data_IF_155302739247
#
_entry.id   IF_155302739247
#
_cell.length_a   1.000
_cell.length_b   1.000
_cell.length_c   1.000
_cell.angle_alpha   90.00
_cell.angle_beta   90.00
_cell.angle_gamma   90.00
#
_symmetry.space_group_name_H-M   'P 1'
#
loop_
_entity.id
_entity.type
_entity.pdbx_description
1 polymer ?
#
# COMPACT_ATOMS: atom_id res chain seq x y z
N UNK A 1 17.80 4.93 20.50
CA UNK A 1 16.58 6.04 20.06
C UNK A 1 15.94 6.79 20.78
N UNK A 2 15.38 7.94 20.67
CA UNK A 2 14.38 8.17 22.02
C UNK A 2 12.94 8.26 21.24
N UNK A 3 13.35 8.39 19.94
CA UNK A 3 11.54 8.72 19.41
C UNK A 3 11.61 7.97 18.60
N UNK A 4 10.24 6.54 18.32
CA UNK A 4 10.00 6.06 16.92
C UNK A 4 9.13 6.68 16.10
N UNK A 5 9.42 7.15 15.23
CA UNK A 5 7.95 7.32 14.23
C UNK A 5 7.39 6.30 13.15
N UNK A 6 6.19 6.02 13.77
CA UNK A 6 5.30 5.24 12.77
C UNK A 6 4.51 5.56 12.22
N UNK A 7 4.59 5.19 10.53
CA UNK A 7 3.15 5.66 9.95
C UNK A 7 2.40 4.41 9.88
N UNK A 8 1.49 4.20 9.93
CA UNK A 8 0.42 3.34 10.21
C UNK A 8 -1.22 3.74 9.10
N UNK A 9 -1.28 2.69 7.87
CA UNK A 9 -2.11 2.84 7.56
C UNK A 9 -3.07 1.18 7.06
N UNK A 10 -4.20 1.33 6.68
CA UNK A 10 -5.10 -0.07 6.30
C UNK A 10 -5.85 0.36 5.33
N UNK A 11 -6.10 -1.01 4.93
CA UNK A 11 -7.43 -1.00 3.87
C UNK A 11 -7.19 -0.34 2.25
N UNK A 12 -5.76 -0.70 1.75
CA UNK A 12 -5.53 -0.33 0.69
C UNK A 12 -6.56 -0.71 -0.26
N UNK A 13 -6.53 -2.04 -0.43
CA UNK A 13 -7.35 -2.77 -1.32
C UNK A 13 -6.30 -2.59 -3.26
N UNK A 14 -5.17 -3.12 -2.84
CA UNK A 14 -4.84 -3.16 -4.22
C UNK A 14 -5.25 -3.90 -4.91
N UNK A 15 -5.29 -4.19 -6.02
CA UNK A 15 -5.71 -5.03 -7.17
C UNK A 15 -6.96 -4.97 -7.00
N UNK A 16 -8.23 -4.29 -6.40
CA UNK A 16 -9.34 -4.53 -6.64
C UNK A 16 -9.81 -4.05 -8.05
N UNK A 17 -10.79 -5.24 -8.29
CA UNK A 17 -11.24 -5.23 -9.25
C UNK A 17 -12.72 -4.39 -9.52
N UNK A 18 -13.40 -3.60 -10.82
CA UNK A 18 -14.50 -3.03 -10.91
C UNK A 18 -15.12 -3.62 -12.14
N UNK A 19 -15.10 -3.97 -11.70
CA UNK A 19 -16.15 -5.23 -12.68
C UNK A 19 -17.61 -4.28 -13.43
N UNK A 20 -17.75 -4.26 -15.04
CA UNK A 20 -19.14 -3.52 -14.98
C UNK A 20 -18.65 -2.31 -15.60
N UNK A 21 -17.32 -1.63 -15.41
CA UNK A 21 -16.76 -0.36 -15.62
C UNK A 21 -15.28 -0.69 -16.15
N UNK A 22 -15.25 -1.36 -17.01
CA UNK A 22 -13.41 -1.12 -17.70
C UNK A 22 -13.40 0.09 -18.07
N UNK A 23 -13.74 0.94 -18.46
CA UNK A 23 -13.48 2.03 -19.00
C UNK A 23 -12.94 3.01 -17.70
N UNK A 24 -13.62 2.77 -16.44
CA UNK A 24 -12.76 3.62 -15.66
C UNK A 24 -11.96 2.43 -14.15
N UNK A 25 -12.16 0.82 -14.67
CA UNK A 25 -11.47 0.06 -14.07
C UNK A 25 -9.90 0.44 -13.91
N UNK A 26 -9.37 1.34 -14.71
CA UNK A 26 -7.60 1.39 -14.77
C UNK A 26 -7.48 2.69 -13.58
N UNK A 27 -8.22 3.46 -13.95
CA UNK A 27 -8.64 4.86 -13.45
C UNK A 27 -8.75 4.46 -12.04
N UNK A 28 -9.43 3.75 -11.39
CA UNK A 28 -9.70 3.09 -10.10
C UNK A 28 -8.55 2.68 -9.39
N UNK A 29 -7.96 1.49 -10.41
CA UNK A 29 -7.01 1.04 -9.29
C UNK A 29 -5.70 1.36 -9.25
N UNK A 30 -5.23 2.43 -10.54
CA UNK A 30 -4.28 3.36 -10.45
C UNK A 30 -3.98 4.13 -8.94
N UNK A 31 -5.60 4.93 -8.68
CA UNK A 31 -5.61 6.00 -7.62
C UNK A 31 -5.24 5.03 -6.29
N UNK A 32 -5.59 3.42 -5.89
CA UNK A 32 -5.44 3.05 -4.92
C UNK A 32 -3.71 2.75 -4.72
N UNK A 33 -3.00 2.32 -6.28
CA UNK A 33 -1.75 2.49 -6.31
C UNK A 33 -1.05 4.38 -5.59
N UNK A 34 -1.33 5.20 -6.30
CA UNK A 34 -1.17 6.60 -6.21
C UNK A 34 -1.47 6.70 -4.35
N UNK A 35 -2.55 6.19 -4.14
CA UNK A 35 -2.67 6.53 -2.50
C UNK A 35 -1.53 5.85 -1.53
N UNK A 36 -0.65 5.00 -2.24
CA UNK A 36 -0.27 3.91 -1.10
C UNK A 36 1.13 4.87 -1.51
N UNK A 37 1.51 5.23 -2.80
CA UNK A 37 2.22 5.97 -3.03
C UNK A 37 2.51 7.61 -2.20
N UNK A 38 1.75 8.09 -2.18
CA UNK A 38 1.14 9.55 -1.37
C UNK A 38 1.58 9.17 0.64
N UNK A 39 1.31 8.11 0.53
CA UNK A 39 1.34 7.66 2.30
C UNK A 39 3.09 7.37 2.31
N UNK A 40 3.56 6.68 1.37
CA UNK A 40 5.06 6.65 1.27
C UNK A 40 5.55 7.95 1.40
N UNK A 41 5.38 8.68 0.41
CA UNK A 41 5.67 10.29 0.35
C UNK A 41 5.64 11.31 2.06
N UNK A 42 4.77 10.67 2.14
CA UNK A 42 4.30 11.30 3.37
C UNK A 42 5.09 10.94 5.13
N UNK A 43 5.43 9.53 5.01
CA UNK A 43 6.17 8.94 5.73
C UNK A 43 7.64 9.19 5.27
N UNK A 44 7.63 9.27 4.32
CA UNK A 44 9.16 10.51 4.30
C UNK A 44 9.14 11.56 5.18
N UNK A 45 8.42 12.17 4.95
CA UNK A 45 8.27 13.93 4.63
C UNK A 45 8.20 13.97 6.70
N UNK A 46 7.97 12.65 6.92
CA UNK A 46 7.61 13.00 8.78
C UNK A 46 8.97 12.06 9.23
N UNK A 47 9.91 11.84 8.42
CA UNK A 47 10.77 10.75 8.86
C UNK A 47 10.56 9.82 9.58
N UNK A 48 9.54 8.87 9.11
CA UNK A 48 8.89 7.87 9.75
C UNK A 48 9.97 6.95 9.61
N UNK A 49 10.28 6.00 11.01
CA UNK A 49 11.14 5.04 10.99
C UNK A 49 10.71 3.74 10.27
N UNK A 50 9.61 3.47 10.49
CA UNK A 50 7.93 2.36 10.05
C UNK A 50 7.07 2.53 9.07
N UNK A 51 7.34 1.65 8.56
CA UNK A 51 6.03 1.92 7.48
C UNK A 51 5.12 0.73 8.25
N UNK A 52 3.96 0.94 8.55
CA UNK A 52 3.28 -0.35 8.29
C UNK A 52 1.90 -0.72 7.67
N UNK A 53 1.49 -1.22 7.08
CA UNK A 53 0.43 -1.60 6.45
C UNK A 53 -0.16 -2.36 7.08
N UNK A 54 -1.36 -2.64 7.80
CA UNK A 54 -2.44 -2.85 8.26
C UNK A 54 -3.51 -3.62 7.67
N UNK A 55 -4.31 -4.75 7.88
CA UNK A 55 -5.61 -4.86 7.09
C UNK A 55 -5.52 -5.28 5.63
N UNK A 56 -5.82 -5.51 4.91
CA UNK A 56 -6.43 -5.60 3.61
C UNK A 56 -5.32 -4.72 3.01
N UNK A 57 -3.93 -5.00 2.40
CA UNK A 57 -3.32 -4.28 1.29
C UNK A 57 -3.55 -4.63 0.27
N UNK A 58 -3.85 -6.07 0.06
CA UNK A 58 -4.20 -6.52 -1.35
C UNK A 58 -5.52 -6.94 -1.40
N UNK A 59 -6.60 -6.92 -2.63
CA UNK A 59 -7.75 -7.63 -2.65
C UNK A 59 -7.34 -9.21 -2.60
N UNK A 60 -8.08 -9.83 -1.90
CA UNK A 60 -7.73 -11.19 -1.82
C UNK A 60 -7.92 -12.41 -2.39
N UNK A 61 -8.54 -12.00 -3.37
CA UNK A 61 -8.90 -13.19 -3.78
C UNK A 61 -8.04 -13.76 -5.12
N UNK A 62 -7.67 -12.65 -5.95
CA UNK A 62 -6.46 -12.86 -7.13
C UNK A 62 -5.32 -11.83 -7.24
N UNK A 63 -4.81 -11.92 -6.87
CA UNK A 63 -3.44 -10.34 -6.74
C UNK A 63 -2.85 -10.90 -8.35
N UNK A 64 -2.51 -9.64 -9.21
CA UNK A 64 -1.50 -9.85 -10.22
C UNK A 64 -0.10 -9.56 -9.74
N UNK A 65 0.16 -10.52 -10.11
CA UNK A 65 1.87 -10.64 -10.36
C UNK A 65 2.51 -8.92 -10.40
N UNK A 66 2.00 -8.31 -11.29
CA UNK A 66 2.37 -6.90 -11.55
C UNK A 66 1.75 -6.11 -10.54
N UNK A 67 0.66 -6.80 -10.17
CA UNK A 67 0.40 -5.38 -8.62
C UNK A 67 1.53 -6.07 -7.78
N UNK A 68 1.97 -6.70 -7.40
CA UNK A 68 2.50 -7.19 -5.88
C UNK A 68 4.24 -6.52 -6.47
N UNK A 69 4.36 -6.37 -7.67
CA UNK A 69 5.61 -5.81 -8.12
C UNK A 69 5.81 -4.19 -8.46
N UNK A 70 4.51 -3.77 -8.69
CA UNK A 70 4.21 -2.51 -8.38
C UNK A 70 4.16 -1.92 -6.93
N UNK A 71 3.62 -2.76 -6.08
CA UNK A 71 3.32 -2.23 -4.82
C UNK A 71 4.44 -2.38 -4.08
N UNK A 72 5.57 -3.64 -4.69
CA UNK A 72 6.62 -3.34 -3.85
C UNK A 72 7.93 -2.23 -4.12
N UNK A 73 7.42 -1.70 -5.47
CA UNK A 73 8.28 -0.61 -5.73
C UNK A 73 8.26 0.42 -4.98
N UNK A 74 6.70 0.63 -4.89
CA UNK A 74 6.36 1.65 -4.11
C UNK A 74 7.15 1.50 -3.01
N UNK A 75 6.65 0.76 -1.90
CA UNK A 75 7.04 0.77 -0.69
C UNK A 75 8.62 0.57 -0.69
N UNK A 76 9.79 0.07 -1.60
CA UNK A 76 11.10 0.69 -1.90
C UNK A 76 11.24 2.30 -1.52
N UNK A 77 10.62 2.86 -1.78
CA UNK A 77 10.68 4.44 -1.98
C UNK A 77 10.72 4.87 -0.19
N UNK A 78 10.66 3.95 0.61
CA UNK A 78 10.43 4.60 2.08
C UNK A 78 12.02 4.89 2.46
N UNK A 79 12.07 5.78 2.93
CA UNK A 79 13.38 5.85 3.13
C UNK A 79 13.79 5.28 5.22
N UNK A 80 12.69 4.88 5.45
CA UNK A 80 13.00 4.75 7.03
C UNK A 80 13.62 3.39 6.70
N UNK A 81 13.44 2.37 8.49
CA UNK A 81 14.30 1.96 8.37
C UNK A 81 13.40 0.24 7.93
N UNK A 82 11.74 0.00 8.17
CA UNK A 82 11.22 -0.65 8.55
C UNK A 82 10.06 -0.51 7.77
N UNK A 83 9.65 -1.99 7.13
CA UNK A 83 8.46 -1.99 6.16
C UNK A 83 7.47 -3.24 6.73
N UNK A 84 6.74 -2.83 7.30
CA UNK A 84 5.71 -3.85 8.06
C UNK A 84 4.30 -3.89 7.20
N UNK A 85 4.19 -5.00 6.70
CA UNK A 85 2.75 -5.67 6.18
C UNK A 85 2.46 -6.75 6.76
N UNK A 86 0.74 -6.17 7.04
CA UNK A 86 0.23 -7.15 8.46
C UNK A 86 -0.79 -8.02 7.74
N UNK A 87 -1.01 -9.15 7.78
CA UNK A 87 -1.95 -9.87 7.22
C UNK A 87 -3.80 -9.44 8.07
N UNK A 88 -4.64 -9.34 6.80
CA UNK A 88 -5.57 -9.06 7.42
C UNK A 88 -6.63 -10.27 7.74
N UNK A 89 -7.89 -9.69 8.00
CA UNK A 89 -8.85 -10.99 8.75
C UNK A 89 -9.37 -11.99 7.70
N UNK A 90 -9.37 -12.04 6.05
CA UNK A 90 -9.48 -12.77 5.23
C UNK A 90 -8.68 -13.75 5.05
N UNK A 91 -7.46 -13.75 5.12
CA UNK A 91 -6.28 -14.36 5.31
C UNK A 91 -6.24 -16.20 5.63
#
# INVERSE_FOLDING_TARGET
MKNLRIFLTSDIHLGLKFSGYPEIQKELADARFETLEKCVLRANDEKCHIFAVGGDMFDKVTVAKRDVVRAAHILSEFEGNVVAVMPGNHD
#
